data_IF_364746275449
#
_entry.id   IF_364746275449
#
_cell.length_a   1.000
_cell.length_b   1.000
_cell.length_c   1.000
_cell.angle_alpha   90.00
_cell.angle_beta   90.00
_cell.angle_gamma   90.00
#
_symmetry.space_group_name_H-M   'P 1'
#
loop_
_entity.id
_entity.type
_entity.pdbx_description
1 polymer ?
#
# COMPACT_ATOMS: atom_id res chain seq x y z
N UNK A 1 32.21 -24.71 -15.99
CA UNK A 1 32.93 -23.30 -16.34
C UNK A 1 31.68 -22.76 -16.54
N UNK A 2 30.99 -21.58 -15.99
CA UNK A 2 30.10 -20.65 -16.72
C UNK A 2 30.75 -19.63 -16.90
N UNK A 3 30.32 -19.22 -18.45
CA UNK A 3 30.61 -17.74 -18.89
C UNK A 3 29.53 -17.26 -18.22
N UNK A 4 29.55 -16.05 -17.71
CA UNK A 4 29.05 -15.08 -17.63
C UNK A 4 29.40 -13.85 -18.72
N UNK A 5 28.82 -13.52 -19.11
CA UNK A 5 28.40 -12.31 -20.16
C UNK A 5 28.55 -11.39 -19.37
N UNK A 6 29.92 -10.30 -19.22
CA UNK A 6 29.35 -9.20 -18.81
C UNK A 6 29.30 -8.00 -19.79
N UNK A 7 28.54 -6.95 -19.66
CA UNK A 7 28.77 -5.33 -20.21
C UNK A 7 30.14 -5.44 -20.62
N UNK A 8 30.73 -4.31 -21.65
CA UNK A 8 32.10 -4.17 -21.32
C UNK A 8 32.43 -2.87 -20.19
N UNK A 9 31.22 -2.43 -19.37
CA UNK A 9 31.29 -1.40 -18.50
C UNK A 9 31.17 -2.25 -16.76
N UNK A 10 31.10 -3.55 -17.17
CA UNK A 10 31.02 -4.39 -15.59
C UNK A 10 29.69 -4.46 -15.14
N UNK A 11 28.88 -2.90 -15.44
CA UNK A 11 27.50 -3.44 -14.62
C UNK A 11 26.15 -4.17 -15.34
N UNK A 12 25.37 -4.76 -14.84
CA UNK A 12 24.36 -5.70 -15.16
C UNK A 12 23.62 -4.48 -16.12
N UNK A 13 23.22 -5.30 -16.76
CA UNK A 13 22.39 -4.26 -18.05
C UNK A 13 20.59 -4.47 -17.60
N UNK A 14 20.03 -3.21 -17.38
CA UNK A 14 18.90 -3.07 -16.70
C UNK A 14 17.85 -4.60 -17.26
N UNK A 15 17.15 -4.62 -16.51
CA UNK A 15 15.94 -5.61 -17.77
C UNK A 15 14.90 -5.05 -18.20
N UNK A 16 14.83 -5.49 -19.22
CA UNK A 16 14.35 -5.17 -20.86
C UNK A 16 12.61 -5.90 -20.24
N UNK A 17 11.45 -4.82 -20.72
CA UNK A 17 10.13 -5.07 -20.54
C UNK A 17 9.41 -4.79 -21.53
N UNK A 18 8.92 -5.68 -22.45
CA UNK A 18 8.44 -5.80 -23.53
C UNK A 18 6.57 -5.85 -23.41
N UNK A 19 5.82 -5.06 -23.79
CA UNK A 19 4.49 -5.00 -23.58
C UNK A 19 3.60 -5.20 -24.69
N UNK A 20 2.67 -5.40 -24.50
CA UNK A 20 1.24 -5.33 -25.82
C UNK A 20 0.02 -4.51 -25.29
N UNK A 21 0.17 -3.61 -26.30
CA UNK A 21 -0.97 -2.44 -25.96
C UNK A 21 -1.73 -2.68 -26.77
N UNK A 22 -3.26 -2.23 -26.03
CA UNK A 22 -4.07 -2.15 -27.55
C UNK A 22 -3.78 -0.72 -28.53
N UNK A 23 -4.41 -0.86 -29.51
CA UNK A 23 -4.27 0.08 -30.48
C UNK A 23 -4.50 1.35 -30.11
N UNK A 24 -5.87 1.76 -29.57
CA UNK A 24 -6.11 2.67 -29.52
C UNK A 24 -4.80 3.51 -28.69
N UNK A 25 -4.71 2.69 -27.31
CA UNK A 25 -3.44 3.27 -26.12
C UNK A 25 -2.52 4.01 -27.02
N UNK A 26 -1.94 2.98 -28.18
CA UNK A 26 -0.91 3.03 -28.61
C UNK A 26 -0.79 4.42 -29.71
N UNK A 27 -1.83 4.44 -30.28
CA UNK A 27 -2.01 5.82 -30.77
C UNK A 27 -2.12 7.30 -29.92
N UNK A 28 -2.55 6.86 -28.91
CA UNK A 28 -2.76 8.04 -27.64
C UNK A 28 -1.16 8.10 -27.10
N UNK A 29 -0.64 7.38 -27.11
CA UNK A 29 0.62 7.52 -26.61
C UNK A 29 1.68 8.10 -27.87
N UNK A 30 1.42 7.46 -29.00
CA UNK A 30 1.80 8.45 -30.15
C UNK A 30 2.03 9.68 -29.91
N UNK A 31 0.51 10.04 -30.06
CA UNK A 31 0.29 12.11 -29.88
C UNK A 31 1.13 12.57 -29.37
N UNK A 32 0.84 11.54 -27.52
CA UNK A 32 2.02 12.90 -26.95
C UNK A 32 3.14 12.69 -26.65
N UNK A 33 3.62 11.64 -27.38
CA UNK A 33 4.97 11.62 -27.63
C UNK A 33 5.65 12.68 -28.80
N UNK A 34 4.71 12.72 -29.70
CA UNK A 34 4.84 13.68 -30.68
C UNK A 34 4.60 15.39 -29.89
N UNK A 35 4.04 15.28 -29.50
CA UNK A 35 3.32 16.74 -28.99
C UNK A 35 4.47 17.23 -27.49
N UNK A 36 5.53 16.20 -27.05
CA UNK A 36 6.99 16.55 -26.17
C UNK A 36 7.71 16.43 -26.88
N UNK A 37 8.04 16.44 -27.95
CA UNK A 37 9.41 15.73 -29.10
C UNK A 37 9.82 14.22 -28.68
N UNK A 38 9.43 13.41 -27.96
CA UNK A 38 9.59 12.31 -27.49
C UNK A 38 9.82 11.14 -27.84
N UNK A 39 10.31 9.54 -28.47
CA UNK A 39 9.93 8.17 -28.48
C UNK A 39 8.79 7.74 -28.05
N UNK A 40 7.69 7.15 -28.51
CA UNK A 40 6.88 6.53 -27.71
C UNK A 40 7.46 5.89 -26.10
N UNK A 41 8.67 4.79 -26.40
CA UNK A 41 9.11 4.45 -25.01
C UNK A 41 9.48 4.92 -24.45
N UNK A 42 10.24 6.38 -24.74
CA UNK A 42 10.48 6.92 -23.36
C UNK A 42 9.44 7.54 -22.99
N UNK A 43 7.99 8.22 -23.80
CA UNK A 43 6.85 8.46 -23.56
C UNK A 43 6.25 7.81 -22.59
N UNK A 44 6.18 5.82 -22.44
CA UNK A 44 5.75 5.51 -22.02
C UNK A 44 6.46 5.19 -20.44
N UNK A 45 7.83 4.93 -20.81
CA UNK A 45 8.35 5.02 -19.53
C UNK A 45 8.38 5.89 -18.29
N UNK A 46 8.02 7.41 -18.95
CA UNK A 46 8.01 8.56 -17.89
C UNK A 46 7.05 8.43 -17.18
N UNK A 47 5.29 7.66 -18.38
CA UNK A 47 4.28 7.83 -17.36
C UNK A 47 3.98 6.98 -16.55
N UNK A 48 4.72 6.12 -16.74
CA UNK A 48 4.87 4.68 -16.00
C UNK A 48 5.79 5.14 -14.63
N UNK A 49 6.72 5.76 -14.69
CA UNK A 49 7.35 6.41 -13.66
C UNK A 49 6.62 7.13 -12.91
N UNK A 50 6.24 8.61 -13.23
CA UNK A 50 5.19 9.23 -12.85
C UNK A 50 3.68 8.29 -12.20
N UNK A 51 3.22 7.09 -12.56
CA UNK A 51 2.06 6.57 -12.24
C UNK A 51 2.38 5.84 -10.99
N UNK A 52 3.73 4.90 -10.84
CA UNK A 52 4.25 4.52 -9.55
C UNK A 52 4.32 5.38 -8.59
N UNK A 53 5.16 6.35 -8.66
CA UNK A 53 5.33 7.35 -7.71
C UNK A 53 3.58 8.22 -7.25
N UNK A 54 2.62 7.96 -8.50
CA UNK A 54 1.57 8.79 -7.73
C UNK A 54 0.78 7.87 -6.66
N UNK A 55 0.95 6.26 -7.02
CA UNK A 55 -0.16 5.38 -6.53
C UNK A 55 0.95 5.31 -5.31
N UNK A 56 2.47 5.33 -4.93
CA UNK A 56 2.98 5.18 -4.04
C UNK A 56 2.58 6.26 -2.73
N UNK A 57 2.74 7.68 -3.61
CA UNK A 57 1.86 8.44 -2.47
C UNK A 57 0.61 8.61 -2.03
N UNK A 58 -0.10 7.96 -2.88
CA UNK A 58 -1.81 7.99 -2.70
C UNK A 58 -1.57 7.22 -1.13
N UNK A 59 -1.00 5.97 -1.70
CA UNK A 59 -1.46 4.86 -0.44
C UNK A 59 -0.06 5.19 0.85
N UNK A 60 0.61 6.06 0.47
CA UNK A 60 1.17 6.63 2.06
C UNK A 60 -0.09 7.61 2.71
N UNK A 61 -0.64 8.50 1.67
CA UNK A 61 -1.61 9.49 2.14
C UNK A 61 -3.01 8.41 2.85
N UNK A 62 -3.11 7.52 2.07
CA UNK A 62 -4.26 5.72 2.88
C UNK A 62 -3.41 5.71 4.50
N UNK A 63 -2.59 5.41 4.09
CA UNK A 63 -2.00 4.50 5.29
C UNK A 63 -2.38 5.76 6.86
N UNK A 64 -1.54 7.17 6.46
CA UNK A 64 -1.70 8.23 7.46
C UNK A 64 -2.86 8.39 7.87
N UNK A 65 -3.88 8.43 6.84
CA UNK A 65 -5.44 8.71 7.34
C UNK A 65 -6.18 7.59 8.11
N UNK A 66 -5.30 6.52 7.70
CA UNK A 66 -5.85 5.58 8.36
C UNK A 66 -5.68 5.54 9.74
N UNK A 67 -4.65 5.93 10.04
CA UNK A 67 -3.63 5.93 11.69
C UNK A 67 -4.13 7.12 12.23
N UNK A 68 -4.68 7.93 11.69
CA UNK A 68 -4.85 9.41 11.99
C UNK A 68 -6.34 9.24 12.78
N UNK A 69 -7.19 7.95 11.77
CA UNK A 69 -8.64 7.50 12.16
C UNK A 69 -8.53 6.63 14.09
N UNK A 70 -7.61 6.06 13.59
CA UNK A 70 -7.40 5.00 14.98
C UNK A 70 -6.59 5.89 15.89
N UNK A 71 -5.91 6.95 15.57
CA UNK A 71 -5.75 8.08 16.96
C UNK A 71 -6.84 8.37 17.62
N UNK A 72 -7.53 9.36 16.48
CA UNK A 72 -8.60 10.05 16.78
C UNK A 72 -9.73 8.84 17.34
N UNK A 73 -10.11 7.29 16.88
CA UNK A 73 -10.69 6.71 17.78
C UNK A 73 -10.09 6.43 19.24
N UNK A 74 -9.05 6.18 19.38
CA UNK A 74 -8.08 5.99 20.45
C UNK A 74 -8.11 7.57 21.25
N UNK A 75 -7.84 8.40 21.26
CA UNK A 75 -8.63 9.71 21.88
C UNK A 75 -9.95 9.49 22.46
N UNK A 76 -10.56 9.49 21.73
CA UNK A 76 -12.12 9.52 21.92
C UNK A 76 -12.50 8.54 23.37
N UNK A 77 -11.45 7.19 22.54
CA UNK A 77 -11.89 5.94 23.83
C UNK A 77 -11.16 6.31 25.08
N UNK A 78 -10.12 6.75 25.59
CA UNK A 78 -9.33 7.73 26.51
C UNK A 78 -10.51 8.42 27.03
N UNK A 79 -10.92 9.24 26.39
CA UNK A 79 -11.68 10.21 27.48
C UNK A 79 -13.20 9.81 27.67
N UNK A 80 -13.53 8.61 27.09
CA UNK A 80 -14.90 8.15 27.53
C UNK A 80 -14.31 7.37 29.02
N UNK A 81 -13.18 6.92 28.71
CA UNK A 81 -12.54 6.08 30.07
C UNK A 81 -12.42 7.02 31.15
N UNK A 82 -11.42 8.07 31.27
CA UNK A 82 -11.49 9.45 32.35
C UNK A 82 -12.92 9.93 32.46
N UNK A 83 -13.96 9.93 31.80
CA UNK A 83 -15.17 10.51 32.55
C UNK A 83 -15.94 9.49 32.88
N UNK A 84 -15.77 7.86 33.29
CA UNK A 84 -16.29 7.11 33.50
C UNK A 84 -15.69 7.07 34.91
N UNK A 85 -14.17 7.46 34.89
CA UNK A 85 -13.38 7.23 36.69
C UNK A 85 -13.77 8.18 37.38
N UNK A 86 -13.79 9.69 36.82
CA UNK A 86 -14.32 10.76 37.53
C UNK A 86 -15.65 10.93 37.67
N UNK A 87 -16.54 9.65 37.24
CA UNK A 87 -17.65 9.12 38.09
C UNK A 87 -17.71 8.22 39.08
N UNK A 88 -18.40 7.70 40.51
CA UNK A 88 -17.90 6.78 41.07
C UNK A 88 -18.19 5.58 40.34
N UNK A 89 -17.21 4.65 40.65
CA UNK A 89 -16.12 3.17 39.87
C UNK A 89 -18.02 2.67 40.20
N UNK A 90 -18.61 1.81 39.49
CA UNK A 90 -19.42 1.66 39.36
C UNK A 90 -18.97 -0.44 39.15
N UNK A 91 -18.64 -0.77 40.74
CA UNK A 91 -18.25 -2.23 40.62
C UNK A 91 -18.65 -3.16 39.63
N UNK A 92 -18.38 -3.76 38.59
CA UNK A 92 -18.10 -4.56 37.91
C UNK A 92 -19.59 -5.54 38.82
N UNK A 93 -20.53 -5.59 38.77
CA UNK A 93 -21.91 -6.16 39.12
C UNK A 93 -21.77 -7.39 39.11
N UNK A 94 -21.01 -8.31 39.91
CA UNK A 94 -21.01 -10.09 39.94
C UNK A 94 -19.68 -10.61 39.44
N UNK A 95 -19.36 -11.25 40.22
CA UNK A 95 -18.07 -12.65 39.79
C UNK A 95 -18.21 -12.94 38.08
N UNK A 96 -17.18 -12.81 37.92
CA UNK A 96 -17.04 -13.31 36.45
C UNK A 96 -17.34 -14.65 36.27
N UNK A 97 -17.98 -14.66 35.33
CA UNK A 97 -18.84 -16.03 34.89
C UNK A 97 -17.74 -16.54 34.24
N UNK A 98 -17.55 -18.28 35.25
CA UNK A 98 -16.53 -18.64 34.64
C UNK A 98 -17.36 -19.67 32.91
N UNK A 99 -16.45 -19.32 32.01
CA UNK A 99 -16.40 -19.88 30.47
C UNK A 99 -15.75 -21.57 30.58
N UNK A 100 -16.60 -22.64 30.79
CA UNK A 100 -16.14 -23.72 30.10
C UNK A 100 -16.06 -23.92 28.30
N UNK A 101 -14.82 -23.73 28.52
CA UNK A 101 -14.59 -24.24 26.75
C UNK A 101 -14.61 -25.82 26.49
N UNK A 102 -14.94 -25.89 25.44
CA UNK A 102 -15.56 -27.67 25.23
C UNK A 102 -14.44 -28.10 24.89
N UNK A 103 -13.78 -29.27 25.23
CA UNK A 103 -12.54 -29.58 24.56
C UNK A 103 -13.50 -31.01 23.75
N UNK A 104 -13.16 -31.34 22.45
CA UNK A 104 -13.18 -32.40 21.69
C UNK A 104 -12.63 -33.62 21.67
N UNK A 105 -13.02 -34.58 22.34
CA UNK A 105 -12.76 -36.11 22.17
C UNK A 105 -12.02 -36.44 20.91
N UNK A 106 -10.76 -36.81 20.60
CA UNK A 106 -10.48 -36.91 19.46
C UNK A 106 -10.83 -38.63 19.72
N UNK A 107 -11.19 -39.31 18.98
CA UNK A 107 -11.90 -40.90 18.78
C UNK A 107 -10.58 -41.58 17.61
#
# INVERSE_FOLDING_TARGET
MATRQTSSSGRPKSPRIQVVLPEDLCERLASLAEDESRTVSNMAKVLIQQGVEALERQRDRQRRQGQGERERQTERFREVLERQERGKPSRLRGAPRRLRLWRPLEH
#
